data_IF_406831552294
#
_entry.id   IF_406831552294
#
_cell.length_a   1.000
_cell.length_b   1.000
_cell.length_c   1.000
_cell.angle_alpha   90.00
_cell.angle_beta   90.00
_cell.angle_gamma   90.00
#
_symmetry.space_group_name_H-M   'P 1'
#
loop_
_entity.id
_entity.type
_entity.pdbx_description
1 polymer ?
#
# COMPACT_ATOMS: atom_id res chain seq x y z
N UNK A 1 16.20 19.62 25.99
CA UNK A 1 16.67 18.40 25.74
C UNK A 1 16.92 17.73 24.51
N UNK A 2 17.95 16.95 24.58
CA UNK A 2 18.38 16.10 22.94
C UNK A 2 17.68 14.66 22.74
N UNK A 3 16.67 14.65 21.78
CA UNK A 3 15.94 13.04 22.14
C UNK A 3 17.42 12.35 21.42
N UNK A 4 17.28 11.32 21.75
CA UNK A 4 18.62 10.01 21.17
C UNK A 4 18.08 9.87 19.84
N UNK A 5 19.10 9.34 19.01
CA UNK A 5 18.49 9.79 17.22
C UNK A 5 17.48 8.62 17.11
N UNK A 6 17.56 7.26 17.82
CA UNK A 6 16.52 6.55 18.17
C UNK A 6 15.04 6.67 18.14
N UNK A 7 14.89 7.84 18.79
CA UNK A 7 13.24 8.52 19.10
C UNK A 7 12.53 8.85 17.42
N UNK A 8 13.68 9.55 16.37
CA UNK A 8 13.26 10.15 15.26
C UNK A 8 12.86 8.83 13.92
N UNK A 9 13.92 8.02 14.20
CA UNK A 9 13.58 6.73 13.41
C UNK A 9 12.48 6.05 13.81
N UNK A 10 11.99 5.34 15.37
CA UNK A 10 11.11 5.15 15.59
C UNK A 10 9.62 6.10 15.30
N UNK A 11 9.37 7.45 15.44
CA UNK A 11 8.23 8.27 15.17
C UNK A 11 8.19 8.04 13.33
N UNK A 12 9.10 8.13 12.94
CA UNK A 12 8.81 8.30 11.21
C UNK A 12 8.42 7.06 10.55
N UNK A 13 8.60 5.49 11.31
CA UNK A 13 7.87 4.21 11.17
C UNK A 13 6.40 4.13 11.43
N UNK A 14 6.25 4.57 12.70
CA UNK A 14 4.92 4.79 13.12
C UNK A 14 4.01 5.84 12.36
N UNK A 15 4.55 7.29 11.78
CA UNK A 15 3.71 7.57 11.20
C UNK A 15 3.58 6.78 9.70
N UNK A 16 4.59 6.37 9.32
CA UNK A 16 4.32 5.46 8.02
C UNK A 16 3.52 4.72 8.21
N UNK A 17 3.45 3.75 9.09
CA UNK A 17 2.57 3.02 9.30
C UNK A 17 0.90 3.09 9.35
N UNK A 18 0.71 4.33 10.74
CA UNK A 18 -0.49 4.48 10.87
C UNK A 18 -1.31 5.70 9.63
N UNK A 19 0.31 6.27 8.75
CA UNK A 19 -0.37 6.58 7.68
C UNK A 19 -1.06 5.72 6.32
N UNK A 20 -0.23 5.04 6.24
CA UNK A 20 -0.31 3.83 5.33
C UNK A 20 -2.24 3.18 6.08
N UNK A 21 -2.38 2.46 6.94
CA UNK A 21 -3.42 2.26 7.37
C UNK A 21 -4.81 3.31 7.07
N UNK A 22 -4.48 4.32 7.58
CA UNK A 22 -5.14 5.53 7.13
C UNK A 22 -5.76 5.14 5.81
N UNK A 23 -4.65 5.60 4.80
CA UNK A 23 -4.49 5.82 4.13
C UNK A 23 -5.62 4.84 2.65
N UNK A 24 -5.03 3.35 3.00
CA UNK A 24 -5.81 2.19 2.44
C UNK A 24 -7.37 2.60 3.06
N UNK A 25 -7.46 2.92 4.34
CA UNK A 25 -8.96 2.83 5.00
C UNK A 25 -10.17 4.05 4.44
N UNK A 26 -9.99 5.14 4.34
CA UNK A 26 -10.21 6.13 4.22
C UNK A 26 -9.83 7.11 2.70
N UNK A 27 -8.88 6.97 2.35
CA UNK A 27 -8.10 7.41 0.81
C UNK A 27 -7.46 8.49 1.59
N UNK A 28 -5.58 8.63 1.17
CA UNK A 28 -4.78 9.88 1.68
C UNK A 28 -5.36 11.42 1.50
N UNK A 29 -6.22 11.52 0.49
CA UNK A 29 -6.27 12.62 0.29
C UNK A 29 -6.75 13.33 1.50
N UNK A 30 -8.03 12.55 1.43
CA UNK A 30 -8.86 12.87 2.88
C UNK A 30 -8.66 13.05 3.99
N UNK A 31 -7.36 12.07 4.27
CA UNK A 31 -6.71 11.86 5.90
C UNK A 31 -5.99 13.23 6.06
N UNK A 32 -6.47 14.33 7.12
CA UNK A 32 -5.59 15.27 7.64
C UNK A 32 -4.77 14.72 8.41
N UNK A 33 -3.65 15.94 9.02
CA UNK A 33 -2.37 15.84 9.88
C UNK A 33 -3.04 15.45 11.29
N UNK A 34 -4.17 15.81 11.46
CA UNK A 34 -4.79 15.15 12.88
C UNK A 34 -4.72 14.01 13.38
N UNK A 35 -5.46 13.68 12.03
CA UNK A 35 -5.88 12.11 12.29
C UNK A 35 -4.59 11.17 11.70
N UNK A 36 -3.30 11.64 11.36
CA UNK A 36 -2.30 10.90 11.07
C UNK A 36 -1.94 10.90 12.44
N UNK A 37 -1.58 12.49 12.98
CA UNK A 37 -0.97 12.56 14.22
C UNK A 37 -1.12 11.84 15.58
N UNK A 38 -2.85 11.42 15.48
CA UNK A 38 -3.20 10.71 16.32
C UNK A 38 -3.50 9.23 16.03
N UNK A 39 -3.35 9.05 15.05
CA UNK A 39 -3.67 7.62 14.67
C UNK A 39 -1.97 6.71 15.20
N UNK A 40 -0.82 7.08 14.48
CA UNK A 40 0.32 7.30 14.63
C UNK A 40 1.10 7.51 16.83
N UNK A 41 0.34 8.09 17.40
CA UNK A 41 0.69 8.70 18.89
C UNK A 41 1.98 9.62 18.88
N UNK A 42 2.22 10.20 18.44
CA UNK A 42 3.07 11.33 17.82
C UNK A 42 2.48 12.77 17.79
N UNK A 43 2.97 13.76 18.34
CA UNK A 43 2.95 14.91 18.36
C UNK A 43 3.12 15.78 17.06
N UNK A 44 2.02 16.60 16.34
CA UNK A 44 2.47 17.71 14.99
C UNK A 44 3.79 18.03 14.79
N UNK A 45 4.10 18.45 15.49
CA UNK A 45 5.79 18.76 15.25
C UNK A 45 6.84 17.59 14.68
N UNK A 46 6.04 16.36 15.64
CA UNK A 46 7.12 15.22 14.84
C UNK A 46 6.68 15.37 13.36
N UNK A 47 5.65 14.84 12.61
CA UNK A 47 5.42 15.29 11.28
C UNK A 47 6.23 15.77 10.39
N UNK A 48 6.54 17.29 10.92
CA UNK A 48 7.11 18.25 10.16
C UNK A 48 8.45 18.10 10.32
N UNK A 49 8.93 17.55 11.56
CA UNK A 49 10.46 16.76 11.61
C UNK A 49 11.10 16.10 11.07
N UNK A 50 10.02 15.07 10.20
CA UNK A 50 10.31 13.86 9.77
C UNK A 50 10.09 13.65 8.32
N UNK A 51 8.75 14.79 7.79
CA UNK A 51 8.49 14.71 6.37
C UNK A 51 8.09 16.36 5.95
N UNK A 52 8.72 16.66 5.17
CA UNK A 52 8.68 17.99 4.63
C UNK A 52 7.40 18.72 3.66
N UNK A 53 6.72 17.81 3.86
CA UNK A 53 5.11 17.90 2.82
C UNK A 53 4.80 16.66 3.21
N UNK A 54 3.15 16.87 2.94
CA UNK A 54 2.28 15.75 2.90
C UNK A 54 2.46 14.56 2.06
N UNK A 55 2.91 15.20 0.58
CA UNK A 55 3.73 14.43 -0.41
C UNK A 55 4.74 13.31 -0.03
N UNK A 56 5.31 13.79 0.70
CA UNK A 56 6.78 12.92 1.19
C UNK A 56 6.32 12.07 1.76
N UNK A 57 5.45 12.31 2.63
CA UNK A 57 4.62 11.36 3.69
C UNK A 57 4.17 10.52 2.34
N UNK A 58 2.97 10.57 2.25
CA UNK A 58 2.42 9.39 0.80
C UNK A 58 3.83 8.65 -0.16
N UNK A 59 4.63 9.66 0.02
CA UNK A 59 5.81 8.53 -1.05
C UNK A 59 6.25 7.37 0.15
N UNK A 60 6.59 7.78 0.90
CA UNK A 60 7.46 6.74 1.84
C UNK A 60 6.09 5.80 2.29
N UNK A 61 4.86 6.09 2.60
CA UNK A 61 3.58 5.35 2.98
C UNK A 61 3.29 3.71 1.55
N UNK A 62 3.71 4.47 0.14
CA UNK A 62 3.61 3.73 -1.30
C UNK A 62 4.90 2.92 -0.92
N UNK A 63 6.08 3.54 -0.96
CA UNK A 63 7.82 2.91 -0.98
C UNK A 63 7.07 1.52 -0.06
N UNK A 64 6.90 1.57 1.48
CA UNK A 64 6.76 0.86 2.29
C UNK A 64 5.85 -0.67 2.19
N UNK A 65 4.18 0.17 1.84
CA UNK A 65 3.31 -0.35 1.96
C UNK A 65 3.58 -1.63 0.17
N UNK A 66 3.68 -0.95 -0.93
CA UNK A 66 3.72 -1.89 -1.86
C UNK A 66 5.16 -2.35 -1.98
N UNK A 67 5.94 -2.17 -1.21
CA UNK A 67 7.45 -3.29 -1.31
C UNK A 67 6.76 -4.52 -0.66
N UNK A 68 6.14 -3.86 0.83
CA UNK A 68 5.69 -5.52 1.39
C UNK A 68 4.90 -6.45 0.32
N UNK A 69 4.08 -5.48 -0.19
CA UNK A 69 3.08 -6.56 -1.38
C UNK A 69 4.19 -7.25 -2.24
N UNK A 70 4.99 -6.80 -2.91
CA UNK A 70 6.30 -7.60 -3.96
C UNK A 70 6.75 -8.46 -3.02
N UNK A 71 7.05 -7.97 -1.52
CA UNK A 71 7.91 -9.39 -0.69
C UNK A 71 6.88 -10.68 -0.96
N UNK A 72 5.36 -10.31 -0.59
CA UNK A 72 4.33 -11.35 -0.27
C UNK A 72 4.65 -12.08 -1.40
N UNK A 73 4.67 -11.61 -2.64
CA UNK A 73 4.25 -12.56 -4.32
C UNK A 73 6.31 -12.53 -4.41
N UNK A 74 7.22 -12.40 -4.00
CA UNK A 74 8.30 -13.04 -4.66
C UNK A 74 8.63 -13.76 -4.20
N UNK A 75 9.17 -14.86 -5.76
CA UNK A 75 10.16 -15.75 -5.21
C UNK A 75 8.54 -17.05 -4.96
N UNK A 76 7.42 -16.79 -5.09
CA UNK A 76 6.42 -17.73 -5.27
C UNK A 76 5.84 -18.50 -6.85
N UNK A 77 6.49 -19.88 -6.74
CA UNK A 77 5.94 -20.79 -7.52
C UNK A 77 4.51 -21.14 -7.71
N UNK A 78 4.29 -21.65 -8.75
CA UNK A 78 3.06 -21.73 -9.04
C UNK A 78 1.88 -22.03 -7.99
N UNK A 79 1.90 -22.96 -6.89
CA UNK A 79 1.02 -23.54 -6.03
C UNK A 79 1.25 -22.68 -5.05
N UNK A 80 2.50 -22.01 -4.61
CA UNK A 80 2.60 -20.75 -3.38
C UNK A 80 1.58 -19.75 -4.18
N UNK A 81 1.99 -18.98 -5.16
CA UNK A 81 0.85 -18.24 -5.78
C UNK A 81 -0.31 -18.28 -6.07
N UNK A 82 -0.60 -19.11 -6.43
CA UNK A 82 -2.19 -19.94 -5.97
C UNK A 82 -2.80 -19.35 -5.00
N UNK A 83 -2.25 -19.58 -3.30
CA UNK A 83 -2.28 -19.38 -2.18
C UNK A 83 -2.36 -18.08 -2.01
N UNK A 84 -1.48 -17.17 -2.53
CA UNK A 84 -1.03 -15.45 -2.16
C UNK A 84 -2.26 -15.47 -2.74
N UNK A 85 -2.80 -15.78 -4.13
CA UNK A 85 -4.17 -14.98 -5.10
C UNK A 85 -5.02 -15.30 -4.00
N UNK A 86 -5.36 -16.64 -3.23
CA UNK A 86 -6.48 -16.90 -3.00
C UNK A 86 -6.59 -16.17 -1.57
N UNK A 87 -5.84 -15.57 -0.98
CA UNK A 87 -5.68 -15.03 0.00
C UNK A 87 -6.60 -13.67 -0.20
N UNK A 88 -5.21 -13.07 -1.37
CA UNK A 88 -5.74 -11.33 -1.78
C UNK A 88 -7.32 -11.33 -1.93
N UNK A 89 -7.95 -12.46 -2.93
CA UNK A 89 -9.22 -12.42 -3.11
C UNK A 89 -10.24 -12.74 -2.23
N UNK A 90 -9.68 -13.04 -0.94
CA UNK A 90 -10.53 -13.30 0.20
C UNK A 90 -11.80 -12.24 0.62
N UNK A 91 -12.46 -12.67 1.34
CA UNK A 91 -13.40 -11.77 2.31
C UNK A 91 -12.85 -10.84 3.33
N UNK A 92 -11.63 -11.55 3.76
CA UNK A 92 -11.11 -10.60 4.90
C UNK A 92 -10.03 -9.78 4.32
N UNK A 93 -9.34 -9.95 2.95
CA UNK A 93 -8.49 -8.68 2.59
C UNK A 93 -9.41 -7.97 2.32
N UNK A 94 -10.67 -7.97 1.64
CA UNK A 94 -12.05 -7.18 0.90
C UNK A 94 -12.18 -6.17 2.27
N UNK A 95 -12.40 -7.01 3.19
CA UNK A 95 -12.88 -6.42 4.68
C UNK A 95 -12.04 -5.68 5.29
N UNK A 96 -10.25 -5.51 5.54
CA UNK A 96 -9.61 -4.83 5.97
C UNK A 96 -8.57 -4.07 5.48
N UNK A 97 -8.91 -3.04 4.57
CA UNK A 97 -7.95 -2.71 3.51
C UNK A 97 -6.84 -1.96 4.26
N UNK A 98 -6.75 -1.51 5.16
CA UNK A 98 -5.84 -1.17 6.33
C UNK A 98 -4.28 -2.32 6.51
N UNK A 99 -4.95 -3.86 6.06
CA UNK A 99 -3.88 -4.56 6.23
C UNK A 99 -3.24 -5.17 4.67
N UNK A 100 -3.91 -4.67 4.06
CA UNK A 100 -4.22 -5.58 2.43
C UNK A 100 -2.92 -4.75 1.34
N UNK A 101 -2.81 -4.92 0.62
CA UNK A 101 -2.27 -4.29 -0.74
C UNK A 101 -2.45 -2.60 -1.17
N UNK A 102 -1.52 -1.53 -1.13
CA UNK A 102 -2.59 -0.66 -0.86
C UNK A 102 -2.78 -0.30 -2.58
N UNK A 103 -2.16 -1.11 -3.74
CA UNK A 103 -3.27 -0.48 -5.09
C UNK A 103 -4.25 -0.49 -5.18
N UNK A 104 -5.32 -1.74 -4.58
CA UNK A 104 -6.60 -1.09 -4.74
C UNK A 104 -7.74 0.55 -3.90
N UNK A 105 -6.78 1.00 -3.29
CA UNK A 105 -7.15 1.98 -2.23
C UNK A 105 -6.82 3.26 -2.79
N UNK A 106 -5.23 3.00 -3.34
CA UNK A 106 -4.22 4.93 -3.78
C UNK A 106 -4.52 4.71 -4.90
N UNK A 107 -4.58 3.41 -5.65
CA UNK A 107 -4.16 3.44 -7.34
C UNK A 107 -4.96 4.97 -8.02
N UNK A 108 -5.62 5.31 -7.36
CA UNK A 108 -6.77 6.65 -8.40
C UNK A 108 -5.65 7.60 -7.70
N UNK A 109 -5.65 7.98 -6.61
CA UNK A 109 -5.03 8.94 -5.98
C UNK A 109 -3.85 8.98 -6.19
N UNK A 110 -2.65 8.03 -6.95
CA UNK A 110 -1.31 8.27 -6.70
C UNK A 110 -1.29 8.53 -8.54
N UNK A 111 -2.32 7.99 -9.50
CA UNK A 111 -2.39 8.64 -10.68
C UNK A 111 -2.49 10.02 -10.80
N UNK A 112 -2.69 10.66 -9.78
CA UNK A 112 -3.20 12.49 -9.71
C UNK A 112 -1.93 13.06 -9.15
N UNK A 113 -1.12 11.82 -8.19
CA UNK A 113 0.07 12.59 -7.81
C UNK A 113 0.92 12.99 -8.58
N UNK A 114 1.48 13.87 -7.68
CA UNK A 114 3.39 14.09 -8.40
C UNK A 114 4.31 13.25 -9.34
N UNK A 115 4.71 13.85 -10.19
CA UNK A 115 5.71 12.49 -11.09
C UNK A 115 6.04 11.86 -9.94
N UNK A 116 6.89 12.04 -9.25
CA UNK A 116 7.95 11.17 -7.98
C UNK A 116 7.05 9.94 -7.72
N UNK A 117 6.05 10.56 -6.95
CA UNK A 117 5.11 9.43 -6.38
C UNK A 117 4.77 8.31 -8.16
N UNK A 118 4.34 8.52 -8.96
CA UNK A 118 4.05 8.29 -10.03
C UNK A 118 4.98 7.58 -10.64
N UNK A 119 6.48 7.59 -10.68
CA UNK A 119 7.58 6.92 -10.74
C UNK A 119 8.12 6.01 -9.55
N UNK A 120 7.60 6.18 -8.73
CA UNK A 120 8.07 5.66 -7.92
C UNK A 120 7.17 3.87 -8.02
N UNK A 121 5.84 4.24 -7.90
CA UNK A 121 4.71 3.16 -7.86
C UNK A 121 4.67 2.40 -9.10
N UNK A 122 4.89 3.01 -10.14
CA UNK A 122 5.32 2.15 -11.64
C UNK A 122 6.70 1.14 -11.18
N UNK A 123 7.76 1.50 -10.82
CA UNK A 123 8.64 1.20 -10.69
C UNK A 123 8.59 -0.59 -9.61
N UNK A 124 7.75 -0.17 -8.99
CA UNK A 124 7.14 -1.33 -7.51
C UNK A 124 6.38 -1.78 -7.96
N UNK A 125 5.07 -1.23 -8.92
CA UNK A 125 4.50 -2.28 -9.57
C UNK A 125 4.99 -3.29 -10.79
N UNK A 126 6.60 -2.80 -11.55
CA UNK A 126 6.75 -3.62 -12.84
C UNK A 126 7.60 -4.84 -11.58
N UNK A 127 8.23 -4.62 -11.01
CA UNK A 127 8.81 -5.74 -9.86
C UNK A 127 7.57 -6.40 -8.95
N UNK A 128 6.83 -5.97 -9.09
CA UNK A 128 5.29 -6.85 -8.30
C UNK A 128 5.35 -7.98 -10.03
N UNK A 129 5.26 -7.46 -11.09
CA UNK A 129 4.62 -8.24 -11.92
C UNK A 129 6.03 -9.14 -12.40
N UNK A 130 7.18 -8.85 -12.32
CA UNK A 130 8.52 -9.27 -12.29
C UNK A 130 8.41 -10.71 -11.29
N UNK A 131 7.64 -10.60 -10.11
CA UNK A 131 7.58 -11.41 -8.86
C UNK A 131 6.15 -12.24 -9.44
N UNK A 132 5.12 -11.65 -9.96
CA UNK A 132 4.18 -12.67 -10.80
C UNK A 132 4.50 -13.86 -11.74
N UNK A 133 5.67 -13.54 -12.71
CA UNK A 133 6.02 -13.73 -13.66
C UNK A 133 6.09 -14.99 -13.60
N UNK A 134 7.01 -15.66 -12.48
CA UNK A 134 7.70 -16.32 -11.68
C UNK A 134 7.04 -17.54 -11.97
N UNK A 135 5.51 -16.96 -11.33
CA UNK A 135 4.42 -18.43 -11.17
C UNK A 135 3.19 -18.73 -12.12
N UNK A 136 3.41 -18.00 -13.18
CA UNK A 136 2.39 -17.29 -14.04
C UNK A 136 3.39 -17.86 -15.71
N UNK A 137 4.59 -17.96 -15.33
CA UNK A 137 5.46 -18.01 -16.88
C UNK A 137 5.56 -17.07 -17.81
N UNK A 138 4.70 -16.02 -17.82
CA UNK A 138 4.32 -15.32 -18.97
C UNK A 138 3.75 -13.95 -18.33
N UNK A 139 4.43 -12.77 -18.72
CA UNK A 139 4.68 -11.36 -18.30
C UNK A 139 3.12 -11.04 -18.48
N UNK A 140 2.29 -11.25 -19.73
CA UNK A 140 1.13 -11.19 -20.14
C UNK A 140 0.11 -11.38 -19.07
N UNK A 141 0.08 -12.35 -18.99
CA UNK A 141 -0.09 -13.43 -17.79
C UNK A 141 -0.61 -12.90 -16.54
N UNK A 142 0.93 -12.86 -16.04
CA UNK A 142 1.26 -11.47 -14.77
C UNK A 142 0.30 -10.30 -14.74
N UNK A 143 0.43 -9.16 -15.77
CA UNK A 143 -0.26 -8.62 -15.89
C UNK A 143 -1.71 -8.67 -16.03
N UNK A 144 -2.40 -9.62 -16.58
CA UNK A 144 -3.54 -9.85 -16.64
C UNK A 144 -4.07 -10.47 -14.88
N UNK A 145 -3.39 -11.18 -14.62
CA UNK A 145 -3.72 -11.46 -13.25
C UNK A 145 -3.36 -10.15 -11.90
N UNK A 146 -3.04 -9.57 -12.36
CA UNK A 146 -2.76 -8.20 -11.43
C UNK A 146 -3.56 -7.37 -11.17
N UNK A 147 -4.06 -7.05 -12.66
CA UNK A 147 -5.47 -6.41 -12.79
C UNK A 147 -6.60 -6.83 -12.25
N UNK A 148 -6.82 -8.30 -12.43
CA UNK A 148 -8.02 -8.83 -12.24
C UNK A 148 -7.84 -9.28 -10.79
N UNK A 149 -6.88 -8.94 -9.72
CA UNK A 149 -6.87 -9.13 -8.86
C UNK A 149 -7.27 -8.60 -7.75
N UNK A 150 -7.01 -7.06 -8.61
CA UNK A 150 -7.31 -5.52 -8.08
C UNK A 150 -8.29 -5.28 -8.25
N UNK A 151 -8.71 -4.67 -9.60
CA UNK A 151 -10.42 -5.09 -9.90
C UNK A 151 -11.21 -5.80 -9.32
N UNK A 152 -10.93 -7.25 -8.56
CA UNK A 152 -11.85 -7.88 -8.12
C UNK A 152 -12.05 -7.14 -6.59
N UNK A 153 -10.46 -6.94 -6.13
CA UNK A 153 -10.89 -6.28 -4.77
C UNK A 153 -11.64 -5.24 -4.47
N UNK A 154 -11.24 -4.46 -5.55
CA UNK A 154 -11.89 -3.10 -5.64
C UNK A 154 -13.79 -3.18 -5.68
N UNK A 155 -14.18 -4.17 -6.77
CA UNK A 155 -15.23 -4.67 -6.66
C UNK A 155 -16.10 -5.13 -5.90
N UNK A 156 -15.18 -5.78 -5.29
CA UNK A 156 -16.03 -6.69 -3.41
C UNK A 156 -15.97 -5.21 -2.61
N UNK A 157 -15.31 -4.28 -2.71
CA UNK A 157 -15.54 -3.22 -1.83
C UNK A 157 -16.62 -2.53 -2.19
N UNK A 158 -17.22 -2.52 -3.41
CA UNK A 158 -17.76 -1.66 -3.64
C UNK A 158 -19.59 -1.86 -3.89
N UNK A 159 -19.56 -3.37 -3.85
CA UNK A 159 -20.90 -4.08 -3.91
C UNK A 159 -21.13 -3.78 -2.43
N UNK A 160 -22.65 -4.02 -2.60
CA UNK A 160 -23.30 -4.40 -1.10
C UNK A 160 -23.61 -5.30 -0.88
N UNK A 161 -23.81 -6.48 -1.62
CA UNK A 161 -23.89 -8.06 -1.73
C UNK A 161 -23.03 -8.88 -2.13
N UNK A 162 -23.00 -9.69 -0.71
CA UNK A 162 -21.74 -10.65 -0.71
C UNK A 162 -21.83 -11.90 -1.80
N UNK A 163 -22.93 -11.96 -2.63
CA UNK A 163 -23.22 -13.12 -3.93
C UNK A 163 -22.86 -12.45 -4.91
N UNK A 164 -22.35 -11.44 -5.58
CA UNK A 164 -21.97 -11.06 -6.33
C UNK A 164 -20.34 -11.23 -6.48
#
# INVERSE_FOLDING_TARGET
MRYPPDHKTVARAKLIEAGGALAKKAGFSNTGIDALVAAAGVTTGAIYSQFRSKAELLHAIVERELSRTVEAFTGKASKELQRVIAWYLSPRHAAHPEGGCPIPSLGSEIARADEEARLLFEGLVKQLVDALEVGTAERSKAWALLAQSIGGVVLARAVLNSET
#
